data_IF_625665050783
#
_entry.id   IF_625665050783
#
_cell.length_a   1.000
_cell.length_b   1.000
_cell.length_c   1.000
_cell.angle_alpha   90.00
_cell.angle_beta   90.00
_cell.angle_gamma   90.00
#
_symmetry.space_group_name_H-M   'P 1'
#
loop_
_entity.id
_entity.type
_entity.pdbx_description
1 polymer ?
#
# COMPACT_ATOMS: atom_id res chain seq x y z
N UNK A 1 -5.11 14.12 14.48
CA UNK A 1 -5.85 13.90 13.62
C UNK A 1 -5.29 12.91 12.37
N UNK A 2 -5.92 12.05 12.44
CA UNK A 2 -5.80 11.09 11.37
C UNK A 2 -6.80 11.25 10.13
N UNK A 3 -6.40 11.53 8.64
CA UNK A 3 -7.62 11.64 8.27
C UNK A 3 -7.62 10.30 7.10
N UNK A 4 -8.85 9.88 6.69
CA UNK A 4 -8.95 9.08 6.24
C UNK A 4 -9.54 9.76 4.64
N UNK A 5 -8.87 9.74 3.66
CA UNK A 5 -9.39 9.34 2.20
C UNK A 5 -9.34 8.24 1.45
N UNK A 6 -10.40 8.22 0.35
CA UNK A 6 -10.41 7.95 -0.94
C UNK A 6 -9.57 8.05 -2.03
N UNK A 7 -8.33 7.12 -2.44
CA UNK A 7 -7.89 7.41 -3.48
C UNK A 7 -8.66 7.02 -4.90
N UNK A 8 -9.60 7.82 -5.58
CA UNK A 8 -9.94 7.62 -6.78
C UNK A 8 -9.44 7.29 -7.76
N UNK A 9 -8.12 7.84 -7.85
CA UNK A 9 -7.24 7.37 -8.63
C UNK A 9 -5.86 7.18 -8.32
N UNK A 10 -5.18 6.64 -8.71
CA UNK A 10 -3.90 6.18 -7.65
C UNK A 10 -2.46 6.55 -9.08
N UNK A 11 -2.12 7.74 -8.49
CA UNK A 11 -0.73 8.10 -9.21
C UNK A 11 0.66 7.21 -9.05
N UNK A 12 1.49 7.92 -9.86
CA UNK A 12 2.70 6.80 -10.09
C UNK A 12 3.53 7.51 -8.08
N UNK A 13 3.71 8.32 -7.51
CA UNK A 13 3.66 8.69 -6.31
C UNK A 13 2.83 7.69 -5.37
N UNK A 14 1.81 7.87 -5.12
CA UNK A 14 0.73 6.76 -4.29
C UNK A 14 1.11 5.61 -4.48
N UNK A 15 1.25 4.82 -5.73
CA UNK A 15 1.77 3.33 -5.84
C UNK A 15 2.83 3.17 -5.47
N UNK A 16 4.09 4.06 -5.25
CA UNK A 16 4.95 3.92 -4.84
C UNK A 16 5.04 3.74 -3.38
N UNK A 17 4.28 4.65 -2.64
CA UNK A 17 4.06 4.80 -0.93
C UNK A 17 3.00 3.63 -0.72
N UNK A 18 2.09 3.23 -1.83
CA UNK A 18 1.51 2.08 -1.55
C UNK A 18 2.45 0.61 -1.44
N UNK A 19 3.38 0.59 -2.07
CA UNK A 19 4.27 -0.48 -2.20
C UNK A 19 4.96 -0.48 -1.12
N UNK A 20 5.50 1.09 -0.81
CA UNK A 20 6.97 1.02 0.41
C UNK A 20 6.16 0.63 1.75
N UNK A 21 4.76 0.87 2.07
CA UNK A 21 4.39 0.99 3.36
C UNK A 21 3.82 -0.68 3.42
N UNK A 22 3.34 -0.86 2.17
CA UNK A 22 3.18 -2.58 2.42
C UNK A 22 4.22 -3.69 2.46
N UNK A 23 5.10 -3.51 2.17
CA UNK A 23 6.51 -4.28 2.02
C UNK A 23 7.10 -3.93 3.47
N UNK A 24 7.13 -2.71 4.21
CA UNK A 24 7.37 -2.34 5.72
C UNK A 24 6.30 -3.12 6.92
N UNK A 25 5.25 -3.20 5.96
CA UNK A 25 4.24 -3.91 6.90
C UNK A 25 4.36 -5.32 7.29
N UNK A 26 4.78 -6.42 5.21
CA UNK A 26 4.83 -7.36 5.83
C UNK A 26 6.06 -7.76 6.70
N UNK A 27 7.53 -7.48 5.94
CA UNK A 27 8.56 -7.14 6.96
C UNK A 27 8.66 -7.12 8.45
N UNK A 28 7.45 -6.37 9.18
CA UNK A 28 7.44 -6.55 10.34
C UNK A 28 6.09 -7.20 10.89
N UNK A 29 5.88 -7.62 9.88
CA UNK A 29 4.30 -9.06 10.52
C UNK A 29 4.52 -10.71 10.18
N UNK A 30 5.03 -10.62 8.78
CA UNK A 30 5.33 -11.80 8.25
C UNK A 30 7.05 -12.41 8.26
N UNK A 31 7.38 -12.49 9.45
CA UNK A 31 8.61 -13.19 9.45
C UNK A 31 9.25 -14.49 9.29
N UNK A 32 8.36 -15.08 9.06
CA UNK A 32 8.60 -16.31 7.55
C UNK A 32 8.98 -16.05 6.35
N UNK A 33 8.25 -14.66 5.87
CA UNK A 33 8.77 -14.90 4.40
C UNK A 33 10.52 -14.24 4.43
N UNK A 34 10.76 -14.57 3.24
CA UNK A 34 12.12 -14.19 2.69
C UNK A 34 12.02 -12.68 2.17
N UNK A 35 13.15 -12.58 2.08
CA UNK A 35 13.25 -10.77 1.46
C UNK A 35 13.15 -11.06 -0.16
N UNK A 36 13.61 -12.30 -0.16
CA UNK A 36 12.75 -12.33 -2.13
C UNK A 36 11.11 -12.17 -2.33
N UNK A 37 11.02 -13.27 -1.33
CA UNK A 37 9.32 -13.45 -1.87
C UNK A 37 8.77 -11.89 -1.57
N UNK A 38 9.18 -11.24 -0.61
CA UNK A 38 8.61 -9.59 -0.56
C UNK A 38 8.74 -9.43 -1.68
N UNK A 39 10.01 -9.54 -2.05
CA UNK A 39 9.82 -8.39 -3.44
C UNK A 39 9.41 -8.63 -4.50
N UNK A 40 9.23 -10.39 -4.42
CA UNK A 40 8.79 -10.88 -5.94
C UNK A 40 7.50 -10.92 -5.74
N UNK A 41 6.67 -10.29 -5.47
CA UNK A 41 5.16 -9.78 -5.01
C UNK A 41 4.69 -8.47 -5.87
N UNK A 42 5.59 -7.69 -6.06
CA UNK A 42 5.70 -6.18 -5.77
C UNK A 42 4.65 -6.19 -7.49
N UNK A 43 5.11 -6.50 -8.00
CA UNK A 43 4.69 -6.43 -9.69
C UNK A 43 3.00 -6.87 -9.54
N UNK A 44 2.41 -7.55 -8.37
CA UNK A 44 1.33 -8.54 -8.42
C UNK A 44 0.38 -7.07 -7.64
N UNK A 45 0.91 -6.57 -6.89
CA UNK A 45 0.41 -5.62 -6.16
C UNK A 45 0.27 -4.44 -6.60
N UNK A 46 0.91 -4.02 -7.49
CA UNK A 46 0.91 -3.22 -8.63
C UNK A 46 -0.18 -3.11 -9.27
N UNK A 47 -0.07 -4.85 -9.89
CA UNK A 47 -1.35 -4.85 -11.07
C UNK A 47 -2.89 -4.83 -10.29
N UNK A 48 -3.01 -5.50 -9.11
CA UNK A 48 -4.15 -5.85 -8.55
C UNK A 48 -4.64 -4.22 -8.30
N UNK A 49 -3.44 -3.63 -7.21
CA UNK A 49 -4.04 -2.37 -6.84
C UNK A 49 -4.62 -0.88 -8.19
N UNK A 50 -4.77 -1.59 -9.54
CA UNK A 50 -5.13 -1.45 -10.26
C UNK A 50 -6.93 -1.03 -10.36
N UNK A 51 -7.22 -2.41 -10.15
CA UNK A 51 -8.11 -3.56 -10.25
C UNK A 51 -9.44 -3.32 -8.26
N UNK A 52 -8.68 -2.46 -7.75
CA UNK A 52 -9.55 -2.01 -6.27
C UNK A 52 -10.22 -0.50 -6.82
N UNK A 53 -11.67 -1.20 -6.38
CA UNK A 53 -12.10 0.16 -6.09
C UNK A 53 -12.91 1.11 -5.20
N UNK A 54 -12.02 0.39 -4.56
CA UNK A 54 -12.25 1.46 -3.06
C UNK A 54 -10.47 1.48 -2.24
N UNK A 55 -9.47 2.57 -2.79
CA UNK A 55 -9.00 2.37 -2.22
C UNK A 55 -8.90 3.71 -0.79
N UNK A 56 -8.65 3.16 0.10
CA UNK A 56 -9.03 4.15 0.99
C UNK A 56 -7.25 3.91 1.90
N UNK A 57 -7.02 5.24 2.15
CA UNK A 57 -5.70 5.83 2.46
C UNK A 57 -5.74 6.29 3.54
N UNK A 58 -5.03 5.93 5.06
CA UNK A 58 -4.43 6.64 6.03
C UNK A 58 -3.52 7.48 5.84
N UNK A 59 -3.87 8.91 5.73
CA UNK A 59 -2.08 9.93 5.79
C UNK A 59 -2.20 10.46 7.35
N UNK A 60 -1.03 10.85 7.80
CA UNK A 60 -0.62 11.40 9.03
C UNK A 60 -0.52 13.08 8.15
N UNK A 61 -0.35 14.22 9.74
CA UNK A 61 -0.57 15.24 9.28
C UNK A 61 0.05 16.14 8.07
N UNK A 62 1.25 15.40 7.61
CA UNK A 62 3.00 15.91 6.92
C UNK A 62 2.30 15.43 5.45
N UNK A 63 1.02 14.31 5.27
CA UNK A 63 0.51 13.83 3.94
C UNK A 63 1.43 12.21 3.78
N UNK A 64 2.02 11.48 4.90
CA UNK A 64 2.74 10.38 4.72
C UNK A 64 1.31 9.36 5.34
N UNK A 65 2.01 8.30 3.90
CA UNK A 65 0.35 7.12 3.97
C UNK A 65 0.84 6.31 5.62
N UNK A 66 0.46 5.74 6.19
CA UNK A 66 0.22 5.24 7.31
C UNK A 66 -0.39 3.52 7.19
N UNK A 67 -1.39 3.55 6.24
CA UNK A 67 -1.97 2.23 5.93
C UNK A 67 -2.99 2.28 5.10
N UNK A 68 -3.02 0.99 4.19
CA UNK A 68 -4.11 1.23 3.19
C UNK A 68 -4.87 0.54 3.21
N UNK A 69 -6.33 0.11 3.03
CA UNK A 69 -7.08 -0.65 2.39
C UNK A 69 -8.09 -0.68 1.16
N UNK A 70 -8.09 -1.75 0.36
CA UNK A 70 -8.76 -2.23 -0.44
C UNK A 70 -9.73 -3.30 -0.32
N UNK A 71 -11.02 -2.76 -1.10
CA UNK A 71 -11.63 -4.20 -1.66
C UNK A 71 -11.75 -4.04 -3.20
N UNK A 72 -11.94 -5.40 -4.01
CA UNK A 72 -12.42 -5.62 -5.21
C UNK A 72 -14.12 -5.68 -5.14
#
# INVERSE_FOLDING_TARGET
MIKIENLNIINNKDMKEILDTRESSVRATHDFLSEENIISIKPQVKECAKYVSNFLCVRDKKRYYKSFYGNT
#
